data_IF_384376452349
#
_entry.id   IF_384376452349
#
_cell.length_a   1.000
_cell.length_b   1.000
_cell.length_c   1.000
_cell.angle_alpha   90.00
_cell.angle_beta   90.00
_cell.angle_gamma   90.00
#
_symmetry.space_group_name_H-M   'P 1'
#
loop_
_entity.id
_entity.type
_entity.pdbx_description
1 polymer ?
#
# COMPACT_ATOMS: atom_id res chain seq x y z
N UNK A 1 6.59 4.97 6.92
CA UNK A 1 4.97 5.93 6.34
C UNK A 1 5.79 6.40 5.00
N UNK A 2 5.10 6.59 4.25
CA UNK A 2 5.15 7.23 3.40
C UNK A 2 6.06 9.05 3.73
N UNK A 3 6.65 9.34 3.87
CA UNK A 3 7.47 10.60 3.87
C UNK A 3 6.91 11.60 3.32
N UNK A 4 6.23 12.66 3.62
CA UNK A 4 5.57 13.85 2.80
C UNK A 4 5.80 14.81 1.94
N UNK A 5 7.54 14.95 2.29
CA UNK A 5 8.19 15.72 0.88
C UNK A 5 8.34 14.47 -0.19
N UNK A 6 8.60 13.36 0.43
CA UNK A 6 8.61 12.25 -1.06
C UNK A 6 7.87 12.32 -1.95
N UNK A 7 5.95 12.62 -0.71
CA UNK A 7 4.87 12.36 -1.77
C UNK A 7 4.87 13.96 -2.40
N UNK A 8 5.22 14.89 -1.71
CA UNK A 8 4.65 16.03 -2.83
C UNK A 8 5.58 16.17 -3.58
N UNK A 9 6.91 15.62 -3.47
CA UNK A 9 8.33 15.73 -4.65
C UNK A 9 7.99 14.83 -5.89
N UNK A 10 6.74 13.05 -5.85
CA UNK A 10 6.28 12.46 -6.44
C UNK A 10 5.27 13.07 -7.19
N UNK A 11 4.25 14.23 -6.45
CA UNK A 11 3.27 14.91 -7.16
C UNK A 11 3.61 15.88 -8.02
N UNK A 12 4.95 16.50 -7.81
CA UNK A 12 5.89 17.29 -8.79
C UNK A 12 6.14 16.63 -9.91
N UNK A 13 7.02 15.49 -9.85
CA UNK A 13 7.75 14.93 -10.51
C UNK A 13 6.41 14.03 -11.53
N UNK A 14 5.59 14.02 -11.17
CA UNK A 14 4.26 13.27 -11.88
C UNK A 14 3.53 13.89 -13.15
N UNK A 15 3.94 15.38 -13.00
CA UNK A 15 3.64 15.95 -13.80
C UNK A 15 4.39 15.87 -14.81
N UNK A 16 5.94 15.96 -14.73
CA UNK A 16 6.61 15.59 -15.47
C UNK A 16 6.84 14.25 -16.28
N UNK A 17 6.70 13.24 -15.49
CA UNK A 17 6.07 12.05 -15.81
C UNK A 17 5.08 12.00 -16.79
N UNK A 18 3.75 12.50 -16.64
CA UNK A 18 2.58 12.32 -17.58
C UNK A 18 3.20 13.06 -18.74
N UNK A 19 3.60 13.92 -18.59
CA UNK A 19 3.93 14.61 -20.00
C UNK A 19 5.26 13.57 -20.54
N UNK A 20 5.97 12.77 -20.48
CA UNK A 20 7.02 12.35 -21.04
C UNK A 20 6.46 10.62 -21.52
N UNK A 21 4.98 10.14 -20.55
CA UNK A 21 4.07 8.89 -20.88
C UNK A 21 3.39 9.83 -21.99
N UNK A 22 2.83 11.03 -22.18
CA UNK A 22 2.58 11.68 -23.27
C UNK A 22 3.14 10.94 -25.10
N UNK A 23 4.45 10.75 -25.06
CA UNK A 23 5.49 10.88 -26.26
C UNK A 23 5.66 8.66 -26.35
N UNK A 24 5.08 8.25 -24.61
CA UNK A 24 5.33 6.61 -25.08
C UNK A 24 4.01 6.39 -25.90
N UNK A 25 4.24 4.74 -26.60
CA UNK A 25 2.89 4.35 -27.37
C UNK A 25 1.96 3.76 -26.20
N UNK A 26 0.51 3.35 -26.79
CA UNK A 26 0.16 3.17 -25.90
C UNK A 26 -0.11 1.94 -25.17
N UNK A 27 0.48 1.11 -24.95
CA UNK A 27 0.94 -0.29 -24.43
C UNK A 27 1.93 0.37 -23.55
N UNK A 28 2.68 1.37 -23.55
CA UNK A 28 3.98 1.81 -22.92
C UNK A 28 3.32 2.58 -21.86
N UNK A 29 2.33 3.25 -21.96
CA UNK A 29 1.65 4.47 -21.39
C UNK A 29 0.57 3.47 -20.28
N UNK A 30 0.01 2.27 -21.12
CA UNK A 30 -1.19 1.84 -20.13
C UNK A 30 -0.36 1.16 -18.79
N UNK A 31 0.79 0.32 -18.98
CA UNK A 31 2.21 -0.26 -18.20
C UNK A 31 2.48 0.56 -17.35
N UNK A 32 2.43 1.96 -17.42
CA UNK A 32 3.59 2.71 -16.37
C UNK A 32 2.67 3.27 -15.74
N UNK A 33 1.15 3.81 -16.52
CA UNK A 33 -0.17 4.31 -15.38
C UNK A 33 -0.50 3.17 -14.34
N UNK A 34 -0.79 2.04 -14.70
CA UNK A 34 -0.59 1.31 -13.87
C UNK A 34 0.37 0.79 -12.77
N UNK A 35 1.58 1.06 -12.99
CA UNK A 35 3.22 1.34 -11.87
C UNK A 35 3.08 2.53 -11.74
N UNK A 36 2.21 4.17 -11.98
CA UNK A 36 1.89 4.89 -11.04
C UNK A 36 0.65 5.28 -10.51
N UNK A 37 -0.16 4.46 -10.37
CA UNK A 37 -1.41 4.07 -10.18
C UNK A 37 -1.51 4.96 -8.27
N UNK A 38 -0.97 4.09 -8.01
CA UNK A 38 -0.62 5.10 -6.34
C UNK A 38 -0.56 6.30 -6.27
N UNK A 39 0.19 6.67 -7.11
CA UNK A 39 1.10 7.99 -7.00
C UNK A 39 -0.27 9.09 -7.45
N UNK A 40 -1.15 8.36 -8.76
CA UNK A 40 -1.90 9.23 -9.42
C UNK A 40 -3.10 9.48 -8.99
N UNK A 41 -3.30 8.47 -7.62
CA UNK A 41 -4.63 8.70 -6.70
C UNK A 41 -4.25 9.20 -5.51
N UNK A 42 -2.92 9.32 -5.07
CA UNK A 42 -2.52 10.47 -3.88
C UNK A 42 -2.38 11.71 -4.22
N UNK A 43 -2.03 12.28 -5.20
CA UNK A 43 -1.62 13.23 -5.99
C UNK A 43 -3.32 13.89 -6.98
N UNK A 44 -3.54 13.49 -7.48
CA UNK A 44 -5.50 14.06 -7.98
C UNK A 44 -5.90 13.65 -7.09
N UNK A 45 -6.36 12.86 -6.02
CA UNK A 45 -7.64 12.76 -5.38
C UNK A 45 -7.50 12.71 -3.81
N UNK A 46 -5.89 12.76 -3.04
CA UNK A 46 -5.79 13.04 -1.67
C UNK A 46 -4.53 14.32 -1.57
N UNK A 47 -4.15 15.19 -2.77
CA UNK A 47 -3.65 15.73 -2.18
C UNK A 47 -3.83 16.76 -1.43
N UNK A 48 -4.83 17.51 -0.77
CA UNK A 48 -5.21 18.90 0.07
C UNK A 48 -5.04 17.28 1.12
N UNK A 49 -5.35 16.38 1.41
CA UNK A 49 -5.73 15.78 2.93
C UNK A 49 -4.36 15.31 3.49
N UNK A 50 -3.64 15.33 2.56
CA UNK A 50 -2.00 15.16 2.93
C UNK A 50 -1.02 16.59 2.79
N UNK A 51 -1.63 17.74 2.37
CA UNK A 51 -1.15 18.45 2.35
C UNK A 51 -1.68 19.23 4.43
N UNK A 52 -2.96 18.79 4.42
CA UNK A 52 -3.17 19.30 5.76
C UNK A 52 -3.15 18.19 6.98
N UNK A 53 -2.66 17.51 6.20
CA UNK A 53 -1.78 15.91 7.49
C UNK A 53 -0.54 16.26 8.07
N UNK A 54 0.26 17.12 6.64
CA UNK A 54 1.55 17.67 6.75
C UNK A 54 1.74 19.10 7.59
N UNK A 55 0.72 20.07 7.68
CA UNK A 55 1.09 21.20 8.57
C UNK A 55 0.75 20.98 9.88
N UNK A 56 -0.53 19.62 10.06
CA UNK A 56 -0.84 18.91 11.58
C UNK A 56 0.72 18.32 12.59
N UNK A 57 1.37 17.26 11.43
CA UNK A 57 2.27 16.34 12.26
C UNK A 57 3.66 17.21 11.89
N UNK A 58 3.88 18.47 11.33
CA UNK A 58 4.63 19.17 11.44
C UNK A 58 4.90 19.63 12.62
N UNK A 59 3.97 20.34 12.75
CA UNK A 59 3.96 20.90 14.32
C UNK A 59 3.87 20.46 15.81
N UNK A 60 4.13 18.97 15.69
CA UNK A 60 4.33 18.24 16.61
C UNK A 60 5.76 17.44 16.59
N UNK A 61 6.41 18.22 15.51
CA UNK A 61 7.68 17.04 16.09
C UNK A 61 7.77 15.74 14.57
N UNK A 62 8.91 15.38 14.62
CA UNK A 62 9.85 14.18 13.56
C UNK A 62 9.11 12.97 14.42
N UNK A 63 7.71 12.75 14.76
CA UNK A 63 7.45 11.29 15.05
C UNK A 63 7.07 10.28 14.38
N UNK A 64 7.70 9.47 14.57
CA UNK A 64 7.60 8.25 13.35
C UNK A 64 6.89 7.45 13.65
N UNK A 65 5.64 7.33 13.60
CA UNK A 65 4.79 6.90 14.05
C UNK A 65 4.48 5.12 13.70
N UNK A 66 5.20 5.28 12.38
CA UNK A 66 5.13 3.52 11.58
C UNK A 66 6.72 3.29 12.01
N UNK A 67 7.67 3.59 12.19
CA UNK A 67 8.83 3.02 12.61
C UNK A 67 8.69 2.62 13.93
N UNK A 68 8.18 3.42 14.61
CA UNK A 68 7.56 2.97 16.00
C UNK A 68 6.82 1.91 16.26
N UNK A 69 5.74 1.62 15.50
CA UNK A 69 4.84 0.55 15.06
C UNK A 69 5.59 -0.25 14.85
N UNK A 70 6.43 -0.08 13.78
CA UNK A 70 7.37 -1.90 13.05
C UNK A 70 8.12 -2.46 14.21
N UNK A 71 8.49 -1.54 15.26
CA UNK A 71 9.41 -1.94 15.85
C UNK A 71 8.43 -2.86 17.48
N UNK A 72 7.13 -2.30 17.46
CA UNK A 72 6.63 -2.74 18.39
C UNK A 72 6.27 -4.04 18.04
N UNK A 73 6.02 -4.20 16.30
CA UNK A 73 5.52 -5.40 15.99
C UNK A 73 6.05 -6.44 15.71
N UNK A 74 7.43 -6.40 15.55
CA UNK A 74 8.49 -6.84 15.12
C UNK A 74 8.83 -6.91 13.48
N UNK A 75 8.47 -5.86 13.27
CA UNK A 75 8.80 -5.79 11.51
C UNK A 75 9.98 -5.09 11.51
N UNK A 76 10.76 -5.60 10.78
CA UNK A 76 11.80 -5.24 10.36
C UNK A 76 12.02 -3.54 10.37
N UNK A 77 12.79 -2.97 10.48
CA UNK A 77 12.74 -1.45 10.47
C UNK A 77 13.12 -0.79 9.64
N UNK A 78 13.09 -0.87 8.08
CA UNK A 78 14.48 -1.21 6.75
C UNK A 78 13.05 -1.44 5.85
N UNK A 79 12.70 -2.35 6.73
CA UNK A 79 11.09 -2.91 5.65
C UNK A 79 10.00 -2.09 5.44
N UNK A 80 9.41 -1.76 4.14
CA UNK A 80 8.73 -1.06 3.97
C UNK A 80 7.05 -1.70 3.84
N UNK A 81 6.23 -0.97 4.62
CA UNK A 81 5.00 -1.39 4.69
C UNK A 81 4.26 -1.81 2.91
N UNK A 82 4.09 -2.31 1.90
CA UNK A 82 3.94 -2.63 0.92
C UNK A 82 2.77 -3.62 0.68
N UNK A 83 1.47 -3.16 0.23
CA UNK A 83 0.27 -4.22 0.13
C UNK A 83 -0.37 -4.83 -0.95
N UNK A 84 0.71 -3.95 -2.27
CA UNK A 84 0.31 -4.63 -3.51
C UNK A 84 1.17 -6.10 -3.96
N UNK A 85 1.13 -6.56 -4.85
CA UNK A 85 1.33 -8.07 -5.71
C UNK A 85 2.77 -8.16 -6.30
N UNK A 86 3.91 -7.01 -5.41
CA UNK A 86 4.92 -6.75 -6.67
C UNK A 86 6.19 -7.62 -6.35
N UNK A 87 6.78 -8.05 -7.02
CA UNK A 87 8.37 -8.61 -6.37
C UNK A 87 9.04 -8.76 -4.92
N UNK A 88 9.02 -7.08 -5.12
CA UNK A 88 8.75 -6.52 -3.89
C UNK A 88 8.38 -6.68 -2.55
N UNK A 89 6.86 -6.57 -2.71
CA UNK A 89 6.27 -6.84 -1.28
C UNK A 89 6.97 -8.07 -0.56
N UNK A 90 6.79 -7.92 0.76
CA UNK A 90 7.17 -8.60 1.53
C UNK A 90 6.05 -10.23 1.57
N UNK A 91 4.60 -10.31 0.39
CA UNK A 91 3.95 -10.81 0.60
C UNK A 91 4.37 -11.36 -1.34
N UNK A 92 5.35 -11.60 -1.14
CA UNK A 92 5.26 -11.78 -2.81
C UNK A 92 4.38 -13.38 -3.63
N UNK A 93 3.86 -12.96 -4.71
CA UNK A 93 3.22 -14.01 -5.54
C UNK A 93 4.20 -15.14 -6.05
N UNK A 94 5.23 -14.81 -6.02
CA UNK A 94 6.42 -16.02 -7.10
C UNK A 94 7.38 -15.98 -5.74
N UNK A 95 7.02 -16.16 -4.46
CA UNK A 95 8.33 -16.15 -3.22
C UNK A 95 7.60 -16.55 -1.89
N UNK A 96 6.14 -17.37 -2.20
CA UNK A 96 5.78 -17.50 -0.41
C UNK A 96 6.55 -18.58 0.18
N UNK A 97 6.60 -18.25 1.50
CA UNK A 97 7.61 -19.05 2.20
C UNK A 97 7.00 -19.59 3.70
N UNK A 98 7.41 -20.17 4.22
CA UNK A 98 6.59 -20.77 5.29
C UNK A 98 6.75 -19.61 6.36
N UNK A 99 7.25 -18.20 6.34
CA UNK A 99 7.35 -17.34 7.50
C UNK A 99 5.73 -16.66 6.85
N UNK A 100 5.06 -16.28 5.93
CA UNK A 100 4.28 -15.73 5.37
C UNK A 100 2.95 -15.29 6.27
N UNK A 101 2.76 -15.87 6.90
CA UNK A 101 1.76 -16.14 7.98
C UNK A 101 1.98 -15.53 9.16
N UNK A 102 3.41 -15.29 9.43
CA UNK A 102 4.32 -14.43 10.69
C UNK A 102 4.24 -13.16 9.97
N UNK A 103 4.73 -13.19 9.03
CA UNK A 103 5.36 -11.72 8.19
C UNK A 103 3.36 -10.92 8.06
N UNK A 104 2.50 -11.81 7.52
CA UNK A 104 1.39 -10.78 7.19
C UNK A 104 0.75 -10.30 8.70
N UNK A 105 1.09 -10.79 9.61
CA UNK A 105 0.66 -10.84 11.00
C UNK A 105 1.42 -9.50 11.92
N UNK A 106 2.59 -9.59 11.79
CA UNK A 106 3.64 -8.28 11.68
C UNK A 106 3.35 -7.60 11.15
N UNK A 107 3.03 -7.27 9.70
CA UNK A 107 2.30 -6.03 8.74
C UNK A 107 0.68 -5.56 9.42
N UNK A 108 0.30 -6.45 9.34
CA UNK A 108 -1.06 -6.08 10.68
C UNK A 108 -1.15 -5.23 11.78
N UNK A 109 -0.38 -5.44 12.42
CA UNK A 109 -0.03 -4.90 13.54
C UNK A 109 0.39 -3.99 13.49
N UNK A 110 1.64 -3.95 12.44
CA UNK A 110 1.74 -2.48 12.39
C UNK A 110 1.24 -1.43 11.56
N UNK A 111 0.27 -1.59 10.91
CA UNK A 111 -0.64 -0.84 9.82
C UNK A 111 -1.44 -0.58 11.24
N UNK A 112 -2.65 -1.65 12.21
CA UNK A 112 -3.36 -1.58 12.90
C UNK A 112 -2.83 -0.61 13.94
N UNK A 113 -1.16 -0.22 14.53
CA UNK A 113 -0.88 0.45 15.19
C UNK A 113 -0.88 1.86 14.45
N UNK A 114 -0.39 2.24 13.32
CA UNK A 114 0.50 3.39 12.59
C UNK A 114 -0.86 4.12 12.87
N UNK A 115 -2.11 3.20 12.13
CA UNK A 115 -3.22 4.01 11.76
C UNK A 115 -3.73 4.54 13.73
N UNK A 116 -3.51 4.04 14.18
CA UNK A 116 -3.95 4.17 15.96
C UNK A 116 -3.05 6.19 16.55
N UNK A 117 -1.85 5.34 16.24
CA UNK A 117 -0.87 6.64 16.48
C UNK A 117 -1.16 7.55 15.73
N UNK A 118 -1.08 7.66 14.29
CA UNK A 118 -1.14 8.58 13.47
C UNK A 118 -2.31 9.24 13.92
N UNK A 119 -3.66 8.73 13.82
CA UNK A 119 -5.05 9.39 14.56
C UNK A 119 -4.59 10.48 15.88
N UNK A 120 -3.61 10.09 16.83
CA UNK A 120 -3.59 10.64 18.30
C UNK A 120 -2.57 11.98 18.06
N UNK A 121 -1.59 12.15 17.05
CA UNK A 121 -1.09 13.13 16.51
C UNK A 121 -1.34 13.78 15.85
N UNK A 122 -2.17 13.29 14.93
CA UNK A 122 -3.39 14.24 13.74
C UNK A 122 -4.63 13.50 13.63
N UNK A 123 -5.66 14.10 13.67
CA UNK A 123 -6.90 13.44 13.43
C UNK A 123 -7.36 13.28 11.87
N UNK A 124 -7.69 11.85 11.76
CA UNK A 124 -7.93 11.75 10.44
C UNK A 124 -6.39 11.42 10.05
N UNK A 125 -5.40 11.62 10.01
CA UNK A 125 -4.51 11.24 9.14
C UNK A 125 -4.32 9.56 9.78
N UNK A 126 -4.61 8.61 10.38
CA UNK A 126 -5.42 7.48 10.63
C UNK A 126 -5.93 6.95 9.33
N UNK A 127 -7.23 7.59 9.05
CA UNK A 127 -7.82 7.13 8.29
C UNK A 127 -7.13 7.22 6.67
N UNK A 128 -5.99 8.63 6.05
CA UNK A 128 -5.66 8.63 5.16
C UNK A 128 -4.46 7.64 5.31
N UNK A 129 -3.74 7.27 5.79
CA UNK A 129 -3.21 5.75 5.84
C UNK A 129 -3.63 4.14 5.46
N UNK A 130 -4.87 3.88 6.14
CA UNK A 130 -5.84 3.46 6.06
C UNK A 130 -6.17 2.85 3.97
N UNK A 131 -6.38 4.33 3.80
CA UNK A 131 -7.25 4.89 2.46
C UNK A 131 -6.06 4.42 1.30
N UNK A 132 -4.62 4.86 1.58
CA UNK A 132 -3.94 4.67 0.87
C UNK A 132 -3.49 3.01 0.77
N UNK A 133 -3.52 2.29 1.98
CA UNK A 133 -3.34 0.62 2.11
C UNK A 133 -4.70 -0.12 1.17
N UNK A 134 -5.84 0.74 1.39
CA UNK A 134 -7.11 -0.03 1.24
C UNK A 134 -6.94 0.39 -0.49
N UNK A 135 -6.26 1.06 -1.55
CA UNK A 135 -6.23 1.52 -2.57
C UNK A 135 -4.91 0.41 -2.86
N UNK A 136 -3.72 0.05 -2.27
CA UNK A 136 -2.35 -0.75 -2.81
C UNK A 136 -3.58 -2.17 -2.80
N UNK A 137 -4.47 -2.29 -1.92
CA UNK A 137 -4.71 -3.80 -1.73
C UNK A 137 -5.79 -3.80 -3.14
N UNK A 138 -6.75 -2.73 -3.51
CA UNK A 138 -7.72 -2.54 -4.49
C UNK A 138 -7.06 -3.13 -5.68
N UNK A 139 -6.07 -2.57 -5.91
CA UNK A 139 -5.23 -2.80 -7.34
C UNK A 139 -4.72 -3.60 -7.17
N UNK A 140 -3.84 -4.51 -6.22
CA UNK A 140 -3.05 -5.91 -6.32
C UNK A 140 -4.22 -6.96 -6.49
N UNK A 141 -5.85 -6.84 -6.04
CA UNK A 141 -6.81 -7.85 -5.66
C UNK A 141 -6.94 -7.47 -7.64
N UNK A 142 -7.32 -6.69 -8.30
CA UNK A 142 -7.63 -6.52 -9.51
C UNK A 142 -6.83 -6.64 -10.31
N UNK A 143 -5.42 -6.79 -10.21
CA UNK A 143 -4.64 -7.17 -11.22
C UNK A 143 -4.33 -9.22 -11.15
N UNK A 144 -3.89 -9.55 -9.73
CA UNK A 144 -4.15 -10.52 -9.15
C UNK A 144 -5.18 -11.64 -10.25
N UNK A 145 -6.30 -11.08 -10.62
CA UNK A 145 -7.70 -11.89 -11.19
C UNK A 145 -7.56 -11.11 -12.33
N UNK A 146 -6.54 -10.39 -13.13
CA UNK A 146 -6.54 -10.60 -14.19
C UNK A 146 -5.63 -11.73 -14.86
N UNK A 147 -4.67 -11.66 -13.68
CA UNK A 147 -3.99 -12.53 -14.20
C UNK A 147 -4.04 -13.75 -14.01
N UNK A 148 -5.11 -14.08 -12.61
CA UNK A 148 -5.59 -15.35 -12.92
C UNK A 148 -6.52 -15.91 -14.04
N UNK A 149 -7.00 -14.72 -14.98
CA UNK A 149 -7.79 -14.87 -16.06
C UNK A 149 -7.63 -14.71 -17.47
N UNK A 150 -5.89 -13.97 -17.43
CA UNK A 150 -6.00 -13.50 -18.79
C UNK A 150 -4.45 -13.71 -19.29
N UNK A 151 -3.44 -14.14 -18.39
CA UNK A 151 -2.28 -14.25 -18.32
C UNK A 151 -2.12 -15.83 -19.35
N UNK A 152 -0.59 -16.09 -19.91
CA UNK A 152 -0.20 -17.32 -20.58
C UNK A 152 -0.17 -18.34 -18.86
N UNK A 153 -0.06 -19.35 -19.41
CA UNK A 153 -0.71 -20.81 -18.60
C UNK A 153 0.65 -20.63 -17.92
N UNK A 154 1.72 -20.23 -17.32
CA UNK A 154 2.79 -20.42 -16.34
C UNK A 154 2.07 -19.27 -15.67
N UNK A 155 2.19 -18.12 -15.84
CA UNK A 155 1.52 -17.01 -14.76
C UNK A 155 0.39 -17.14 -14.72
N UNK A 156 -0.52 -17.50 -14.98
CA UNK A 156 -1.72 -17.90 -14.52
C UNK A 156 -1.76 -18.84 -13.37
N UNK A 157 -0.94 -19.99 -13.48
CA UNK A 157 -1.41 -21.07 -12.62
C UNK A 157 -0.11 -20.54 -11.39
N UNK A 158 1.00 -19.91 -11.84
CA UNK A 158 1.40 -19.33 -9.98
C UNK A 158 0.50 -18.41 -9.30
N UNK A 159 -0.08 -17.27 -10.07
CA UNK A 159 -1.25 -16.99 -9.33
C UNK A 159 -2.54 -17.30 -8.89
N UNK A 160 -2.80 -18.86 -9.68
CA UNK A 160 -3.78 -19.28 -8.83
C UNK A 160 -3.17 -20.00 -7.77
N UNK A 161 -1.81 -20.55 -7.47
CA UNK A 161 -1.27 -21.26 -6.65
C UNK A 161 -1.06 -20.58 -5.62
N UNK A 162 -0.73 -19.29 -6.01
CA UNK A 162 -0.60 -17.98 -4.44
C UNK A 162 -1.94 -18.10 -4.10
N UNK A 163 -2.72 -17.84 -4.61
CA UNK A 163 -4.32 -17.56 -4.38
C UNK A 163 -4.87 -18.44 -3.37
N UNK A 164 -4.43 -19.91 -3.98
CA UNK A 164 -4.87 -21.05 -3.29
C UNK A 164 -4.05 -21.27 -1.81
N UNK A 165 -2.51 -20.93 -1.53
CA UNK A 165 -1.59 -21.14 -0.78
C UNK A 165 -1.70 -20.22 0.05
N UNK A 166 -2.16 -19.15 0.11
CA UNK A 166 -2.05 -17.74 0.54
C UNK A 166 -2.66 -17.92 2.31
N UNK A 167 -2.24 -18.22 3.13
CA UNK A 167 -2.91 -18.09 4.45
C UNK A 167 -3.94 -16.91 4.96
N UNK A 168 -4.80 -17.29 5.64
CA UNK A 168 -6.03 -16.80 5.81
C UNK A 168 -5.84 -15.53 6.96
N UNK A 169 -4.70 -15.72 7.56
CA UNK A 169 -4.14 -14.26 8.07
C UNK A 169 -3.54 -13.37 7.01
N UNK A 170 -3.58 -13.39 6.08
CA UNK A 170 -3.13 -12.60 4.84
C UNK A 170 -3.89 -12.08 3.79
N UNK A 171 -5.01 -13.00 3.97
CA UNK A 171 -6.18 -12.36 3.15
C UNK A 171 -6.86 -10.59 3.17
N UNK A 172 -6.53 -10.42 4.02
CA UNK A 172 -6.51 -8.94 4.47
C UNK A 172 -5.75 -7.75 2.60
N UNK A 173 -4.44 -8.61 2.35
CA UNK A 173 -3.67 -8.01 1.34
C UNK A 173 -4.32 -8.02 0.43
N UNK A 174 -4.67 -9.09 -0.49
CA UNK A 174 -5.60 -9.57 -1.86
C UNK A 174 -7.21 -8.79 -1.68
N UNK A 175 -7.59 -8.66 -0.71
CA UNK A 175 -9.22 -8.95 -0.94
C UNK A 175 -9.52 -7.71 -0.05
N UNK A 176 -10.30 -6.69 -0.58
CA UNK A 176 -10.69 -5.16 -0.68
C UNK A 176 -11.59 -5.11 0.80
N UNK A 177 -12.47 -6.25 0.95
CA UNK A 177 -13.75 -6.45 2.07
C UNK A 177 -13.15 -6.70 3.47
N UNK A 178 -12.09 -7.83 3.28
CA UNK A 178 -11.08 -8.50 4.49
C UNK A 178 -10.41 -7.42 5.08
N UNK A 179 -9.80 -6.49 4.01
CA UNK A 179 -8.69 -5.56 4.63
C UNK A 179 -9.79 -4.24 5.25
N UNK A 180 -11.06 -3.70 4.81
CA UNK A 180 -11.59 -3.07 5.91
C UNK A 180 -12.40 -3.93 6.95
N UNK A 181 -12.94 -5.04 6.92
CA UNK A 181 -13.83 -5.74 7.94
C UNK A 181 -11.86 -5.64 9.25
N UNK A 182 -10.85 -5.56 9.02
CA UNK A 182 -9.78 -5.83 9.73
C UNK A 182 -9.71 -4.90 10.50
N UNK A 183 -9.63 -3.52 9.63
CA UNK A 183 -9.26 -1.91 9.65
C UNK A 183 -10.26 -1.06 9.94
N UNK A 184 -11.22 -1.39 10.20
CA UNK A 184 -12.47 0.00 9.56
C UNK A 184 -12.69 0.45 11.55
N UNK A 185 -12.83 -0.80 12.44
CA UNK A 185 -13.14 0.33 13.90
C UNK A 185 -11.79 1.30 13.97
N UNK A 186 -10.63 0.98 13.33
CA UNK A 186 -8.90 2.00 14.15
C UNK A 186 -9.52 2.95 13.39
N UNK A 187 -10.27 3.85 12.72
CA UNK A 187 -9.97 5.10 12.01
C UNK A 187 -10.71 6.53 12.87
N UNK A 188 -11.79 5.67 13.77
CA UNK A 188 -12.64 6.43 14.34
C UNK A 188 -12.44 6.88 15.95
N UNK A 189 -11.18 5.80 16.21
CA UNK A 189 -10.24 5.84 17.36
C UNK A 189 -9.20 6.93 17.40
#
# INVERSE_FOLDING_TARGET
>A
MLNLCLVIFNCSTREQLLKCIQSCTNDEQEKLRKNTSLSGYICKDKLEEFRLVKECMGNQGDIDSVNNCSNKCGHPLDATIQLDSSPFAPVNPFAITDSTTQICRTIECTIKCSIVESNKICAGSGYLFRDIGFKQVLEASQQLQNDALNSSSSTQQLTKTYLESLPQQCTYIINPTNYNMVLTFLSFL
#
